data_IF_318381192973
#
_entry.id   IF_318381192973
#
_cell.length_a   1.000
_cell.length_b   1.000
_cell.length_c   1.000
_cell.angle_alpha   90.00
_cell.angle_beta   90.00
_cell.angle_gamma   90.00
#
_symmetry.space_group_name_H-M   'P 1'
#
loop_
_entity.id
_entity.type
_entity.pdbx_description
1 polymer ?
#
# COMPACT_ATOMS: atom_id res chain seq x y z
N UNK A 1 9.76 -3.10 -7.70
CA UNK A 1 9.84 -3.64 -6.15
C UNK A 1 9.61 -4.84 -6.53
N UNK A 2 9.87 -6.28 -5.97
CA UNK A 2 9.04 -7.48 -6.34
C UNK A 2 7.80 -7.05 -5.72
N UNK A 3 6.32 -8.48 -5.71
CA UNK A 3 5.63 -8.60 -5.40
C UNK A 3 5.83 -8.89 -3.85
N UNK A 4 5.17 -8.10 -2.75
CA UNK A 4 5.54 -8.37 -1.77
C UNK A 4 4.83 -9.69 -1.34
N UNK A 5 5.99 -10.58 -0.54
CA UNK A 5 5.54 -11.96 -0.32
C UNK A 5 3.93 -11.97 0.07
N UNK A 6 3.28 -13.16 -0.28
CA UNK A 6 1.96 -13.65 0.22
C UNK A 6 1.61 -14.03 1.75
N UNK A 7 0.91 -13.20 2.69
CA UNK A 7 1.18 -13.58 3.79
C UNK A 7 0.52 -14.81 4.36
N UNK A 8 0.71 -15.16 6.00
CA UNK A 8 0.32 -16.62 6.33
C UNK A 8 -1.22 -16.91 5.62
N UNK A 9 -1.99 -15.91 5.14
CA UNK A 9 -3.45 -16.18 4.61
C UNK A 9 -3.03 -16.76 2.68
N UNK A 10 -1.99 -16.66 2.18
CA UNK A 10 -1.55 -16.52 0.81
C UNK A 10 -2.48 -15.90 0.03
N UNK A 11 -3.21 -14.63 0.61
CA UNK A 11 -3.77 -13.69 -0.35
C UNK A 11 -2.97 -12.50 -0.61
N UNK A 12 -3.01 -11.51 -0.88
CA UNK A 12 -2.53 -9.98 -0.80
C UNK A 12 -3.87 -9.32 -0.33
N UNK A 13 -3.43 -8.26 0.35
CA UNK A 13 -4.18 -7.50 1.60
C UNK A 13 -4.74 -8.16 2.40
N UNK A 14 -4.67 -9.51 2.58
CA UNK A 14 -5.43 -10.94 3.39
C UNK A 14 -4.72 -10.50 4.70
N UNK A 15 -5.35 -10.67 5.77
CA UNK A 15 -4.41 -11.25 6.78
C UNK A 15 -5.39 -11.10 8.05
N UNK A 16 -4.86 -12.49 8.88
CA UNK A 16 -5.76 -13.77 9.83
C UNK A 16 -5.77 -12.64 11.10
N UNK A 17 -6.91 -12.55 11.87
CA UNK A 17 -7.35 -12.18 13.42
C UNK A 17 -6.94 -13.27 14.12
N UNK A 18 -6.36 -13.65 15.45
CA UNK A 18 -6.15 -14.68 16.24
C UNK A 18 -7.72 -15.34 16.69
N UNK A 19 -8.88 -14.89 16.33
CA UNK A 19 -10.17 -15.67 16.03
C UNK A 19 -10.61 -16.43 15.07
N UNK A 20 -8.89 -16.60 14.22
CA UNK A 20 -9.61 -17.34 12.55
C UNK A 20 -10.06 -17.09 11.80
N UNK A 21 -10.42 -15.39 12.09
CA UNK A 21 -11.51 -14.27 10.77
C UNK A 21 -10.40 -13.67 10.26
N UNK A 22 -10.52 -13.55 8.86
CA UNK A 22 -9.51 -12.62 7.99
C UNK A 22 -10.25 -11.54 7.45
N UNK A 23 -9.55 -10.62 7.38
CA UNK A 23 -9.89 -9.07 7.39
C UNK A 23 -8.56 -8.67 6.16
N UNK A 24 -9.38 -7.69 5.26
CA UNK A 24 -8.89 -7.12 3.82
C UNK A 24 -8.06 -5.44 4.50
N UNK A 25 -6.95 -5.66 3.87
CA UNK A 25 -6.78 -4.22 3.94
C UNK A 25 -5.90 -3.74 2.76
N UNK A 26 -6.40 -2.42 2.35
CA UNK A 26 -5.40 -1.86 1.52
C UNK A 26 -5.10 -0.44 1.93
N UNK A 27 -4.03 0.07 1.19
CA UNK A 27 -3.05 1.13 1.17
C UNK A 27 -2.90 1.99 0.17
N UNK A 28 -3.25 3.41 0.51
CA UNK A 28 -3.71 4.25 -0.55
C UNK A 28 -3.65 5.62 0.53
N UNK A 29 -3.06 6.45 -0.75
CA UNK A 29 -2.69 8.06 -0.07
C UNK A 29 -1.92 7.61 1.02
N UNK A 30 -0.79 6.84 1.04
CA UNK A 30 0.04 6.75 2.37
C UNK A 30 -0.16 5.91 3.57
N UNK A 31 -1.73 6.17 3.33
CA UNK A 31 -2.50 5.63 4.51
C UNK A 31 -2.91 4.32 4.20
N UNK A 32 -3.29 3.52 5.59
CA UNK A 32 -3.86 1.65 5.66
C UNK A 32 -5.17 2.22 6.07
N UNK A 33 -5.74 1.51 5.05
CA UNK A 33 -7.32 1.24 5.21
C UNK A 33 -7.73 0.06 5.16
N UNK A 34 -8.42 -0.61 6.21
CA UNK A 34 -9.46 -1.63 6.44
C UNK A 34 -10.49 -1.84 5.88
N UNK A 35 -11.01 -2.70 4.98
CA UNK A 35 -11.85 -2.63 3.69
C UNK A 35 -13.47 -3.38 4.90
N UNK A 36 -13.04 -4.63 5.41
CA UNK A 36 -13.53 -5.50 6.16
C UNK A 36 -13.17 -6.57 6.87
N UNK A 37 -14.14 -7.26 7.43
CA UNK A 37 -14.03 -8.57 7.83
C UNK A 37 -14.11 -9.56 7.24
N UNK A 38 -14.01 -10.77 7.10
CA UNK A 38 -14.76 -11.71 6.78
C UNK A 38 -14.25 -13.61 7.17
N UNK A 39 -15.50 -13.81 6.88
CA UNK A 39 -15.02 -15.88 7.13
C UNK A 39 -13.89 -16.38 6.27
N UNK A 40 -13.87 -16.22 4.89
CA UNK A 40 -12.89 -16.92 4.21
C UNK A 40 -12.06 -15.98 3.95
N UNK A 41 -10.47 -16.69 4.03
CA UNK A 41 -9.53 -15.98 3.15
C UNK A 41 -9.84 -15.19 1.69
N UNK A 42 -10.30 -15.99 0.42
CA UNK A 42 -10.88 -16.03 -0.31
C UNK A 42 -11.47 -14.57 -1.00
N UNK A 43 -12.42 -14.84 0.29
CA UNK A 43 -13.68 -13.78 0.33
C UNK A 43 -13.61 -12.40 0.69
N UNK A 44 -12.20 -12.35 1.63
CA UNK A 44 -11.49 -10.95 1.54
C UNK A 44 -10.75 -10.48 0.58
N UNK A 45 -10.22 -11.45 0.03
CA UNK A 45 -9.42 -11.08 -1.35
C UNK A 45 -10.24 -10.57 -2.50
N UNK A 46 -11.21 -10.99 -2.35
CA UNK A 46 -12.40 -10.61 -3.04
C UNK A 46 -12.69 -9.27 -3.30
N UNK A 47 -12.56 -8.94 -1.69
CA UNK A 47 -12.91 -7.45 -1.37
C UNK A 47 -12.20 -6.63 -1.63
N UNK A 48 -10.84 -7.14 -0.99
CA UNK A 48 -9.29 -6.33 -1.88
C UNK A 48 -9.02 -5.94 -3.16
N UNK A 49 -9.49 -6.95 -4.37
CA UNK A 49 -9.32 -6.66 -5.38
C UNK A 49 -10.58 -5.51 -5.89
N UNK A 50 -11.92 -5.45 -5.67
CA UNK A 50 -12.84 -4.66 -5.57
C UNK A 50 -11.72 -3.08 -5.46
N UNK A 51 -11.49 -2.94 -4.21
CA UNK A 51 -10.73 -1.83 -3.59
C UNK A 51 -9.62 -2.14 -4.38
N UNK A 52 -9.04 -2.38 -5.01
CA UNK A 52 -7.83 -2.38 -5.79
C UNK A 52 -8.26 -1.51 -6.78
N UNK A 53 -9.37 -1.92 -7.98
CA UNK A 53 -10.17 -1.80 -8.72
C UNK A 53 -10.37 -0.12 -8.81
N UNK A 54 -11.09 0.20 -7.24
CA UNK A 54 -11.53 1.45 -7.10
C UNK A 54 -9.45 2.62 -7.09
N UNK A 55 -9.28 1.77 -6.45
CA UNK A 55 -8.00 2.75 -6.76
C UNK A 55 -6.69 2.83 -7.64
N UNK A 56 -7.53 2.32 -8.40
CA UNK A 56 -6.98 2.21 -9.82
C UNK A 56 -5.45 1.24 -10.20
N UNK A 57 -5.30 0.15 -9.33
CA UNK A 57 -4.25 -0.40 -8.84
C UNK A 57 -4.03 -1.41 -9.88
N UNK A 58 -2.45 -1.59 -10.82
CA UNK A 58 -2.22 -2.73 -11.90
C UNK A 58 -2.66 -3.80 -11.34
N UNK A 59 -3.15 -5.07 -12.71
CA UNK A 59 -3.97 -5.98 -12.88
C UNK A 59 -2.66 -6.46 -12.25
N UNK A 60 -1.55 -6.87 -12.34
CA UNK A 60 -0.66 -7.68 -11.27
C UNK A 60 -0.12 -7.66 -10.05
N UNK A 61 -1.09 -6.89 -9.04
CA UNK A 61 -1.35 -6.38 -7.86
C UNK A 61 -2.40 -7.01 -7.40
N UNK A 62 -3.30 -7.64 -8.23
CA UNK A 62 -4.61 -7.73 -7.81
C UNK A 62 -4.28 -9.81 -7.50
N UNK A 63 -5.51 -10.54 -6.74
CA UNK A 63 -5.48 -11.72 -6.29
C UNK A 63 -6.06 -12.81 -7.56
N UNK A 64 -6.97 -12.22 -8.10
CA UNK A 64 -7.63 -13.06 -9.04
C UNK A 64 -7.58 -12.42 -10.15
N UNK A 65 -6.51 -12.52 -11.45
CA UNK A 65 -6.61 -12.16 -12.34
C UNK A 65 -7.53 -12.28 -14.10
N UNK A 66 -9.08 -12.90 -13.41
CA UNK A 66 -10.43 -13.21 -14.14
C UNK A 66 -10.91 -12.58 -14.36
N UNK A 67 -11.11 -10.99 -13.10
CA UNK A 67 -12.38 -9.76 -13.28
C UNK A 67 -11.60 -9.30 -14.38
N UNK A 68 -12.28 -8.89 -14.95
CA UNK A 68 -12.09 -7.72 -16.21
C UNK A 68 -12.20 -6.20 -15.58
N UNK A 69 -13.48 -6.16 -15.17
CA UNK A 69 -14.04 -4.53 -14.56
C UNK A 69 -14.49 -4.88 -12.96
N UNK A 70 -14.21 -3.05 -12.55
CA UNK A 70 -14.62 -2.44 -11.47
C UNK A 70 -16.06 -2.89 -10.95
N UNK A 71 -17.10 -3.12 -12.17
CA UNK A 71 -18.62 -3.58 -11.52
C UNK A 71 -18.62 -5.15 -11.36
N UNK A 72 -18.03 -5.97 -12.26
CA UNK A 72 -17.26 -7.47 -11.77
C UNK A 72 -16.69 -7.84 -10.31
N UNK A 73 -15.79 -7.08 -10.41
CA UNK A 73 -14.99 -7.25 -9.24
C UNK A 73 -16.14 -6.84 -8.05
N UNK A 74 -16.96 -5.26 -8.00
CA UNK A 74 -17.64 -5.37 -7.02
C UNK A 74 -18.91 -6.23 -6.44
N UNK A 75 -19.73 -6.79 -7.76
CA UNK A 75 -20.29 -8.08 -7.79
C UNK A 75 -19.95 -9.29 -7.12
N UNK A 76 -18.79 -9.56 -7.18
CA UNK A 76 -17.73 -10.71 -6.76
C UNK A 76 -17.18 -10.47 -5.24
N UNK A 77 -17.21 -9.26 -4.88
CA UNK A 77 -17.34 -8.56 -3.22
C UNK A 77 -17.83 -9.24 -2.31
N UNK A 78 -17.88 -9.84 -1.23
CA UNK A 78 -18.88 -10.32 -0.38
C UNK A 78 -19.12 -8.96 0.20
N UNK A 79 -20.47 -8.96 1.25
CA UNK A 79 -20.21 -7.70 2.45
C UNK A 79 -19.65 -8.09 3.21
N UNK A 80 -19.18 -7.09 4.41
CA UNK A 80 -18.44 -7.25 5.41
C UNK A 80 -19.05 -8.19 6.58
N UNK A 81 -18.63 -9.07 7.58
CA UNK A 81 -19.29 -9.65 8.76
C UNK A 81 -19.21 -8.95 9.83
N UNK A 82 -20.58 -8.06 9.56
CA UNK A 82 -20.42 -7.55 10.89
C UNK A 82 -21.41 -7.76 11.59
N UNK A 83 -21.04 -8.31 13.09
CA UNK A 83 -21.34 -9.16 13.72
C UNK A 83 -22.37 -8.36 15.23
N UNK A 84 -21.87 -6.95 15.09
CA UNK A 84 -22.18 -6.36 16.27
C UNK A 84 -22.37 -4.63 15.97
N UNK A 85 -22.68 -3.69 16.46
CA UNK A 85 -23.25 -2.61 16.27
C UNK A 85 -21.82 -1.94 16.07
N UNK A 86 -21.02 -2.09 16.90
CA UNK A 86 -19.53 -1.54 17.13
C UNK A 86 -18.72 -2.21 15.95
N UNK A 87 -18.82 -3.10 15.37
CA UNK A 87 -18.50 -3.52 13.95
C UNK A 87 -18.71 -2.71 13.01
N UNK A 88 -20.23 -2.55 12.84
CA UNK A 88 -20.86 -1.30 12.14
C UNK A 88 -20.68 0.39 12.17
N UNK A 89 -20.27 0.80 13.67
CA UNK A 89 -19.74 1.59 13.40
C UNK A 89 -18.69 2.15 12.96
N UNK A 90 -17.48 0.81 13.12
CA UNK A 90 -16.31 1.06 12.61
C UNK A 90 -16.06 0.82 11.03
N UNK A 91 -17.20 -0.16 10.72
CA UNK A 91 -17.27 -0.23 9.00
C UNK A 91 -17.60 1.44 8.80
N UNK A 92 -18.69 2.12 9.27
CA UNK A 92 -19.45 3.54 8.48
C UNK A 92 -18.09 4.23 8.51
N UNK A 93 -17.11 4.31 10.00
CA UNK A 93 -16.12 5.15 10.10
C UNK A 93 -14.77 4.49 9.02
N UNK A 94 -14.51 3.35 8.71
CA UNK A 94 -13.99 2.67 7.75
C UNK A 94 -13.98 3.28 6.22
N UNK A 95 -15.64 3.19 6.17
CA UNK A 95 -16.08 4.03 4.19
C UNK A 95 -15.91 5.40 4.39
N UNK A 96 -16.43 6.12 5.03
CA UNK A 96 -15.80 7.50 5.59
C UNK A 96 -14.35 7.98 4.99
N UNK A 97 -13.36 7.03 5.58
CA UNK A 97 -12.07 7.44 4.89
C UNK A 97 -11.57 6.62 3.79
N UNK A 98 -12.16 5.72 3.12
CA UNK A 98 -12.28 5.13 2.34
C UNK A 98 -12.90 6.56 1.20
N UNK A 99 -14.00 6.88 1.24
CA UNK A 99 -14.47 8.08 0.22
C UNK A 99 -13.37 9.48 0.29
N UNK A 100 -13.00 9.84 1.58
CA UNK A 100 -12.18 10.78 1.54
C UNK A 100 -11.12 10.45 0.97
N UNK A 101 -10.26 9.18 0.85
CA UNK A 101 -9.35 8.62 -0.08
C UNK A 101 -9.27 8.49 -1.15
N UNK A 102 -10.55 8.34 -1.72
CA UNK A 102 -10.77 7.72 -3.38
C UNK A 102 -11.15 9.60 -4.31
N UNK A 103 -11.99 10.08 -2.93
CA UNK A 103 -11.33 11.33 -3.95
C UNK A 103 -10.62 12.19 -3.45
N UNK A 104 -9.99 12.07 -2.41
CA UNK A 104 -7.63 12.87 -2.87
C UNK A 104 -6.97 12.10 -3.75
N UNK A 105 -7.29 11.03 -4.01
CA UNK A 105 -6.90 10.31 -5.66
C UNK A 105 -7.45 11.16 -6.61
N UNK A 106 -8.37 11.25 -6.71
CA UNK A 106 -9.41 12.07 -7.92
C UNK A 106 -8.70 13.25 -7.98
N UNK A 107 -8.51 14.09 -7.03
CA UNK A 107 -7.91 15.62 -6.96
C UNK A 107 -6.60 15.35 -7.17
N UNK A 108 -5.86 14.77 -6.82
CA UNK A 108 -3.82 14.31 -7.03
C UNK A 108 -4.48 14.42 -8.55
N UNK A 109 -4.97 13.19 -8.70
CA UNK A 109 -5.31 13.06 -10.66
C UNK A 109 -5.31 13.99 -11.32
N UNK A 110 -5.94 14.92 -11.21
CA UNK A 110 -6.84 16.20 -11.91
C UNK A 110 -5.69 17.33 -12.08
N UNK A 111 -4.79 17.62 -10.51
CA UNK A 111 -3.59 18.17 -10.75
C UNK A 111 -2.68 17.66 -11.21
N UNK A 112 -2.22 16.69 -11.26
CA UNK A 112 -1.37 16.45 -11.98
C UNK A 112 -1.42 16.69 -13.38
N UNK A 113 -2.78 15.92 -13.93
CA UNK A 113 -3.44 16.55 -15.69
C UNK A 113 -2.59 17.78 -15.59
N UNK A 114 -3.14 18.79 -15.00
CA UNK A 114 -3.56 20.13 -14.68
C UNK A 114 -1.72 20.58 -15.15
N UNK A 115 -1.04 20.38 -14.17
CA UNK A 115 0.35 20.69 -13.62
C UNK A 115 1.20 19.95 -14.18
N UNK A 116 1.20 19.19 -15.44
CA UNK A 116 2.61 18.05 -15.97
C UNK A 116 3.91 18.69 -15.43
N UNK A 117 4.07 20.02 -15.72
CA UNK A 117 5.77 20.39 -15.43
C UNK A 117 6.41 20.57 -14.00
N UNK A 118 5.35 20.78 -12.93
CA UNK A 118 5.30 20.83 -11.28
C UNK A 118 5.60 19.65 -10.78
N UNK A 119 4.81 17.90 -11.94
CA UNK A 119 5.09 16.55 -11.41
C UNK A 119 6.46 16.53 -11.87
N UNK A 120 7.17 17.04 -12.61
CA UNK A 120 8.41 16.43 -13.08
C UNK A 120 9.66 17.15 -12.59
N UNK A 121 8.82 18.55 -12.28
CA UNK A 121 10.14 19.08 -11.09
C UNK A 121 10.08 18.34 -10.10
N UNK A 122 9.23 18.31 -9.33
CA UNK A 122 9.36 17.29 -7.93
C UNK A 122 9.41 16.31 -8.14
N UNK A 123 9.03 15.80 -9.22
CA UNK A 123 9.97 13.94 -9.08
C UNK A 123 11.18 14.11 -8.99
N UNK A 124 12.09 15.03 -10.23
CA UNK A 124 13.22 15.30 -10.09
C UNK A 124 14.25 15.75 -9.13
N UNK A 125 13.37 17.08 -8.29
CA UNK A 125 13.82 17.36 -6.85
C UNK A 125 13.97 16.01 -5.89
N UNK A 126 12.85 15.16 -5.69
CA UNK A 126 12.92 13.94 -4.81
C UNK A 126 13.77 12.76 -5.28
N UNK A 127 14.30 12.82 -6.85
CA UNK A 127 15.13 11.99 -7.75
C UNK A 127 16.89 12.34 -7.03
N UNK A 128 16.85 13.82 -6.84
CA UNK A 128 18.29 14.35 -6.68
C UNK A 128 18.21 13.90 -5.25
N UNK A 129 17.14 14.15 -4.19
CA UNK A 129 17.30 13.87 -2.78
C UNK A 129 17.86 12.67 -2.65
N UNK A 130 17.12 11.60 -2.80
CA UNK A 130 17.32 10.31 -3.16
C UNK A 130 18.81 9.96 -3.43
N UNK A 131 19.24 10.50 -4.35
CA UNK A 131 20.55 10.27 -5.00
C UNK A 131 21.64 10.60 -4.26
N UNK A 132 21.38 11.87 -3.57
CA UNK A 132 21.91 12.86 -2.51
C UNK A 132 22.12 11.94 -0.91
N UNK A 133 21.06 10.97 -0.97
CA UNK A 133 20.83 10.66 0.56
C UNK A 133 21.78 9.26 0.45
N UNK A 134 21.74 8.72 -0.56
CA UNK A 134 22.24 7.46 -1.10
C UNK A 134 24.08 7.83 -1.05
N UNK A 135 24.40 8.90 -1.31
CA UNK A 135 25.67 9.74 -1.56
C UNK A 135 26.31 10.14 0.02
N UNK A 136 25.13 10.64 0.71
CA UNK A 136 25.90 9.99 1.91
C UNK A 136 25.88 8.83 3.09
N UNK A 137 24.99 8.35 2.58
CA UNK A 137 25.28 6.73 2.82
C UNK A 137 26.44 6.28 2.54
N UNK A 138 26.96 6.37 1.21
CA UNK A 138 28.23 5.79 1.16
C UNK A 138 29.06 6.48 1.28
N UNK A 139 29.07 7.76 1.82
CA UNK A 139 30.31 9.01 1.80
C UNK A 139 30.19 8.73 3.62
N UNK A 140 29.80 8.20 4.01
CA UNK A 140 29.95 8.45 5.72
C UNK A 140 29.88 6.36 5.66
N UNK A 141 29.94 5.93 5.08
CA UNK A 141 30.64 4.65 5.07
C UNK A 141 32.20 4.71 4.27
N UNK A 142 32.24 5.74 3.46
CA UNK A 142 33.60 5.78 3.18
C UNK A 142 34.25 6.53 4.39
N UNK A 143 34.15 7.53 4.87
CA UNK A 143 34.55 8.27 6.39
C UNK A 143 34.84 7.68 7.51
N UNK A 144 33.73 6.54 8.19
CA UNK A 144 34.36 5.44 8.76
C UNK A 144 35.06 4.26 8.45
N UNK A 145 35.15 4.00 7.43
CA UNK A 145 36.25 2.96 6.53
C UNK A 145 37.61 3.66 7.27
N UNK A 146 37.40 4.94 6.63
CA UNK A 146 38.98 5.55 6.81
C UNK A 146 39.61 5.66 8.04
N UNK A 147 39.15 6.10 8.74
CA UNK A 147 39.07 5.70 10.16
C UNK A 147 39.93 4.94 10.79
N UNK A 148 39.29 3.48 10.45
CA UNK A 148 39.25 2.41 11.03
C UNK A 148 40.35 2.08 10.79
N UNK A 149 40.96 2.06 9.01
CA UNK A 149 42.35 2.12 8.79
C UNK A 149 43.49 2.77 9.36
N UNK A 150 42.96 3.87 9.46
CA UNK A 150 44.13 4.68 10.27
C UNK A 150 44.79 4.10 11.71
N UNK A 151 43.51 4.01 12.82
CA UNK A 151 43.85 2.95 13.74
C UNK A 151 44.74 1.45 13.81
N UNK A 152 44.43 1.32 12.94
CA UNK A 152 45.46 0.11 12.63
C UNK A 152 46.70 -0.02 12.00
N UNK A 153 47.54 0.76 11.89
CA UNK A 153 48.48 0.97 11.23
C UNK A 153 49.47 1.89 12.18
N UNK A 154 49.10 1.70 13.41
CA UNK A 154 49.88 2.74 14.51
C UNK A 154 49.99 1.65 16.16
N UNK A 155 50.60 0.38 15.06
CA UNK A 155 50.58 -0.80 16.12
C UNK A 155 51.46 -1.89 15.55
N UNK A 156 52.90 -1.04 15.09
CA UNK A 156 53.87 -1.81 14.63
C UNK A 156 54.92 -1.29 15.01
#
# INVERSE_FOLDING_TARGET
MPPRRRGSSGFRGVRVRPRGRFYAEIRAGGFRLTLGTYNTPELAARAYDAAAWRFRRPRRDMNFPDVESLEEAEFLAPAPCLVDDEDRRRHRQVQRRIAIAEHDEQLMRQWRAQFPNDVVNTDAFFADLRAQRRFNDVYECFYSCRQCWASKSRGL
#
